data_IF_651258222991
#
_entry.id   IF_651258222991
#
_cell.length_a   1.000
_cell.length_b   1.000
_cell.length_c   1.000
_cell.angle_alpha   90.00
_cell.angle_beta   90.00
_cell.angle_gamma   90.00
#
_symmetry.space_group_name_H-M   'P 1'
#
loop_
_entity.id
_entity.type
_entity.pdbx_description
1 polymer ?
#
# COMPACT_ATOMS: atom_id res chain seq x y z
N UNK A 1 1.59 10.09 0.90
CA UNK A 1 0.65 11.04 0.73
C UNK A 1 -0.39 10.59 0.56
N UNK A 2 -0.33 9.68 -0.52
CA UNK A 2 -1.72 9.06 -1.11
C UNK A 2 -2.05 9.28 -2.86
N UNK A 3 -1.08 10.14 -3.54
CA UNK A 3 -0.65 10.64 -4.68
C UNK A 3 -0.08 9.75 -5.45
N UNK A 4 -1.01 9.63 -6.87
CA UNK A 4 -0.37 8.33 -7.74
C UNK A 4 0.63 9.34 -8.30
N UNK A 5 1.85 8.58 -8.38
CA UNK A 5 3.14 9.04 -9.16
C UNK A 5 3.57 8.32 -10.23
N UNK A 6 3.23 6.94 -10.77
CA UNK A 6 3.38 6.47 -12.02
C UNK A 6 2.46 5.19 -11.78
N UNK A 7 1.82 4.51 -13.13
CA UNK A 7 0.71 3.60 -12.93
C UNK A 7 1.09 2.89 -14.29
N UNK A 8 0.77 1.52 -14.91
CA UNK A 8 0.57 0.89 -15.46
C UNK A 8 0.13 1.68 -16.86
N UNK A 9 0.62 1.67 -17.81
CA UNK A 9 -0.30 1.93 -19.57
C UNK A 9 -1.75 1.92 -19.41
N UNK A 10 -2.16 0.36 -19.22
CA UNK A 10 -3.27 0.20 -19.33
C UNK A 10 -4.39 0.38 -18.09
N UNK A 11 -3.70 0.76 -16.96
CA UNK A 11 -4.28 0.82 -15.96
C UNK A 11 -5.04 1.96 -15.77
N UNK A 12 -6.30 2.01 -15.80
CA UNK A 12 -7.36 3.60 -15.86
C UNK A 12 -6.56 4.92 -14.90
N UNK A 13 -6.45 5.64 -15.29
CA UNK A 13 -6.12 7.18 -13.99
C UNK A 13 -7.07 7.51 -13.04
N UNK A 14 -8.46 7.41 -13.13
CA UNK A 14 -8.81 7.68 -12.47
C UNK A 14 -8.98 6.26 -11.16
N UNK A 15 -9.05 5.15 -11.55
CA UNK A 15 -9.07 4.34 -10.76
C UNK A 15 -7.69 4.35 -10.07
N UNK A 16 -6.54 4.58 -11.12
CA UNK A 16 -4.89 4.89 -10.51
C UNK A 16 -5.05 5.78 -8.94
N UNK A 17 -5.62 6.97 -9.21
CA UNK A 17 -5.93 7.91 -8.04
C UNK A 17 -6.57 7.68 -7.25
N UNK A 18 -7.84 6.84 -7.27
CA UNK A 18 -8.80 6.10 -6.81
C UNK A 18 -7.96 5.10 -5.28
N UNK A 19 -7.15 4.01 -6.18
CA UNK A 19 -6.24 3.28 -5.16
C UNK A 19 -5.13 3.49 -4.99
N UNK A 20 -4.63 4.44 -5.30
CA UNK A 20 -3.78 5.74 -4.28
C UNK A 20 -3.92 5.92 -3.15
N UNK A 21 -5.08 7.15 -2.95
CA UNK A 21 -5.76 7.59 -2.43
C UNK A 21 -6.02 6.49 -0.94
N UNK A 22 -7.06 5.62 -1.74
CA UNK A 22 -7.04 4.38 -0.42
C UNK A 22 -6.02 3.43 0.40
N UNK A 23 -5.04 2.92 -1.19
CA UNK A 23 -4.09 2.81 -0.23
C UNK A 23 -3.31 3.43 0.94
N UNK A 24 -2.84 4.21 1.13
CA UNK A 24 -2.33 5.41 1.61
C UNK A 24 -3.20 4.83 3.12
N UNK A 25 -4.74 5.14 3.01
CA UNK A 25 -5.13 4.50 4.48
C UNK A 25 -4.77 3.65 4.85
N UNK A 26 -5.10 2.50 3.96
CA UNK A 26 -4.37 0.80 4.83
C UNK A 26 -3.10 1.02 5.23
N UNK A 27 -2.27 2.11 4.68
CA UNK A 27 -0.71 1.78 4.74
C UNK A 27 -0.33 2.21 5.78
N UNK A 28 -1.18 3.67 6.53
CA UNK A 28 -1.36 4.49 7.79
C UNK A 28 -1.65 2.93 9.14
N UNK A 29 -2.44 3.25 8.56
CA UNK A 29 -3.40 1.93 9.89
C UNK A 29 -2.15 0.49 9.56
N UNK A 30 -2.02 0.07 8.89
CA UNK A 30 -0.76 -1.28 8.99
C UNK A 30 0.43 -0.54 9.85
N UNK A 31 0.75 0.11 9.70
CA UNK A 31 2.00 0.97 10.25
C UNK A 31 1.93 1.15 11.22
N UNK A 32 0.23 1.53 12.20
CA UNK A 32 0.44 1.69 13.69
C UNK A 32 0.45 0.04 14.33
N UNK A 33 0.44 -1.25 13.30
CA UNK A 33 0.40 -2.73 13.82
C UNK A 33 1.43 -2.73 14.31
N UNK A 34 2.28 -2.24 14.30
CA UNK A 34 4.06 -2.54 14.45
C UNK A 34 4.57 -2.71 15.39
N UNK A 35 3.28 -2.66 17.23
CA UNK A 35 3.48 -2.99 17.88
C UNK A 35 3.01 -4.42 18.75
N UNK A 36 2.62 -5.16 17.57
CA UNK A 36 2.41 -6.31 17.78
C UNK A 36 3.78 -7.29 17.59
N UNK A 37 4.84 -6.57 16.70
CA UNK A 37 5.74 -7.28 16.63
C UNK A 37 6.88 -7.27 17.81
N UNK A 38 6.79 -6.76 18.90
CA UNK A 38 7.55 -6.93 19.97
C UNK A 38 8.74 -6.36 20.27
N UNK A 39 8.75 -5.44 18.97
CA UNK A 39 10.55 -4.56 18.69
C UNK A 39 10.23 -3.64 17.99
N UNK A 40 10.90 -2.52 18.88
CA UNK A 40 10.29 -1.21 18.28
C UNK A 40 10.76 -0.62 17.19
N UNK A 41 12.49 -1.35 16.81
CA UNK A 41 12.84 -0.91 15.64
C UNK A 41 12.26 -1.67 13.74
N UNK A 42 11.20 -2.32 14.08
CA UNK A 42 10.03 -2.56 13.27
C UNK A 42 9.23 -1.29 12.48
N UNK A 43 10.27 -1.61 11.13
CA UNK A 43 9.18 -0.62 10.08
C UNK A 43 8.64 -1.49 9.43
N UNK A 44 6.88 -0.72 8.98
CA UNK A 44 5.80 -1.42 8.04
C UNK A 44 7.06 -2.01 6.22
N UNK A 45 7.27 -2.92 6.35
CA UNK A 45 7.21 -3.73 4.82
C UNK A 45 6.20 -3.72 3.95
N UNK A 46 5.54 -4.16 4.09
CA UNK A 46 4.11 -3.87 3.14
C UNK A 46 2.72 -4.89 3.82
N UNK A 47 1.62 -4.57 3.10
CA UNK A 47 0.24 -5.15 3.21
C UNK A 47 -0.43 -5.92 2.19
N UNK A 48 -0.84 -7.10 2.65
CA UNK A 48 -1.41 -8.59 1.74
C UNK A 48 -2.75 -8.40 2.07
N UNK A 49 -3.96 -7.85 1.21
CA UNK A 49 -5.49 -7.87 0.82
C UNK A 49 -6.07 -8.91 0.50
N UNK A 50 -6.48 -10.05 1.24
CA UNK A 50 -7.05 -11.36 0.58
C UNK A 50 -8.61 -11.00 0.03
N UNK A 51 -8.87 -11.48 -1.02
CA UNK A 51 -9.75 -11.49 -1.39
C UNK A 51 -10.13 -13.24 -2.36
N UNK A 52 -11.31 -13.25 -2.36
CA UNK A 52 -12.22 -14.95 -2.78
C UNK A 52 -11.17 -14.70 -4.32
N UNK A 53 -11.11 -13.83 -4.97
CA UNK A 53 -10.72 -13.65 -6.47
C UNK A 53 -9.33 -13.32 -6.60
N UNK A 54 -8.36 -13.33 -5.19
CA UNK A 54 -7.38 -12.78 -5.50
C UNK A 54 -6.42 -11.67 -4.42
N UNK A 55 -5.57 -10.90 -4.69
CA UNK A 55 -4.77 -10.68 -3.25
C UNK A 55 -4.27 -9.01 -4.13
N UNK A 56 -4.65 -8.19 -3.03
CA UNK A 56 -3.99 -7.38 -3.50
C UNK A 56 -2.76 -6.61 -2.53
N UNK A 57 -1.35 -6.18 -3.05
CA UNK A 57 -0.39 -5.98 -2.50
C UNK A 57 0.31 -4.70 -2.24
N UNK A 58 0.63 -3.86 -1.67
CA UNK A 58 0.74 -2.77 -1.06
C UNK A 58 2.55 -2.68 -0.63
N UNK A 59 3.65 -2.75 -1.06
CA UNK A 59 4.86 -2.78 -1.02
C UNK A 59 5.47 -1.45 -0.54
N UNK A 60 6.87 -1.25 0.51
CA UNK A 60 7.56 -0.32 0.66
C UNK A 60 8.29 -0.09 -0.60
N UNK A 61 8.12 1.32 -1.34
CA UNK A 61 8.99 1.71 -2.48
C UNK A 61 9.99 2.84 -2.82
N UNK A 62 10.42 2.62 -1.41
CA UNK A 62 11.33 4.14 -1.19
C UNK A 62 10.39 5.00 0.29
N UNK A 63 11.23 6.11 0.40
CA UNK A 63 10.67 7.05 1.33
C UNK A 63 9.78 7.41 0.54
N UNK A 64 8.61 7.99 1.79
CA UNK A 64 6.90 8.30 0.89
C UNK A 64 6.59 7.71 -0.14
N UNK A 65 6.96 6.57 -0.88
CA UNK A 65 6.67 5.71 -2.05
C UNK A 65 5.88 4.21 -1.92
N UNK A 66 4.88 3.83 -2.40
CA UNK A 66 5.11 2.58 -2.75
C UNK A 66 4.07 2.48 -3.76
N UNK A 67 4.00 0.65 -3.79
CA UNK A 67 3.85 -0.18 -4.72
C UNK A 67 2.72 -0.76 -4.77
N UNK A 68 1.73 -0.68 -5.48
CA UNK A 68 0.44 -1.09 -5.28
C UNK A 68 0.16 -2.29 -6.08
N UNK A 69 -0.13 -3.70 -6.16
CA UNK A 69 -0.04 -4.93 -7.30
C UNK A 69 -1.02 -5.40 -7.10
N UNK A 70 -2.09 -6.07 -8.02
CA UNK A 70 -2.95 -6.85 -7.83
C UNK A 70 -3.20 -7.75 -8.86
#
# INVERSE_FOLDING_TARGET
>A
DGLLMARTQDFDKDDADRVAAAMSGVQSLSRTLAFFCEDPSQSWRQTLVEFDGGWVFLISAGEGAYLGVS
#
